data_IF_621246721702
#
_entry.id   IF_621246721702
#
_cell.length_a   1.000
_cell.length_b   1.000
_cell.length_c   1.000
_cell.angle_alpha   90.00
_cell.angle_beta   90.00
_cell.angle_gamma   90.00
#
_symmetry.space_group_name_H-M   'P 1'
#
loop_
_entity.id
_entity.type
_entity.pdbx_description
1 polymer ?
#
# COMPACT_ATOMS: atom_id res chain seq x y z
N UNK A 1 -15.59 -5.96 7.82
CA UNK A 1 -14.35 -5.85 8.43
C UNK A 1 -14.10 -5.83 9.54
N UNK A 2 -13.99 -6.87 10.47
CA UNK A 2 -13.86 -7.15 12.19
C UNK A 2 -12.29 -6.39 12.25
N UNK A 3 -12.18 -5.98 13.41
CA UNK A 3 -11.61 -4.78 14.06
C UNK A 3 -9.76 -6.10 14.00
N UNK A 4 -9.87 -6.78 14.26
CA UNK A 4 -8.65 -8.13 14.41
C UNK A 4 -8.13 -7.85 13.02
N UNK A 5 -9.04 -8.71 11.88
CA UNK A 5 -8.41 -8.76 10.84
C UNK A 5 -8.04 -7.44 10.00
N UNK A 6 -8.36 -5.91 10.77
CA UNK A 6 -7.29 -4.61 10.35
C UNK A 6 -6.28 -4.56 11.45
N UNK A 7 -6.15 -4.64 12.39
CA UNK A 7 -5.05 -5.10 13.15
C UNK A 7 -4.05 -5.59 13.08
N UNK A 8 -4.17 -7.23 12.49
CA UNK A 8 -3.58 -7.93 11.82
C UNK A 8 -2.88 -7.56 10.21
N UNK A 9 -3.72 -7.02 9.23
CA UNK A 9 -3.23 -6.29 8.24
C UNK A 9 -2.13 -5.02 8.68
N UNK A 10 -2.64 -4.09 9.41
CA UNK A 10 -1.67 -3.08 9.80
C UNK A 10 -0.79 -3.52 9.99
N UNK A 11 -0.35 -4.69 11.30
CA UNK A 11 0.76 -5.15 11.84
C UNK A 11 1.49 -5.84 10.58
N UNK A 12 0.78 -6.81 9.90
CA UNK A 12 1.63 -7.12 8.79
C UNK A 12 2.51 -5.74 7.66
N UNK A 13 1.47 -4.94 7.58
CA UNK A 13 2.06 -3.57 6.60
C UNK A 13 3.13 -2.89 7.75
N UNK A 14 3.44 -2.80 9.11
CA UNK A 14 4.18 -2.75 9.78
C UNK A 14 5.80 -2.92 9.94
N UNK A 15 5.44 -4.32 9.55
CA UNK A 15 6.69 -5.25 9.30
C UNK A 15 7.36 -5.22 8.38
N UNK A 16 6.98 -4.47 7.13
CA UNK A 16 7.19 -4.35 5.51
C UNK A 16 8.27 -3.26 5.60
N UNK A 17 8.25 -2.33 6.54
CA UNK A 17 9.03 -0.65 6.16
C UNK A 17 9.40 -0.40 7.84
N UNK A 18 10.58 0.30 8.16
CA UNK A 18 10.86 1.02 9.29
C UNK A 18 10.38 2.34 9.17
N UNK A 19 9.74 3.18 8.33
CA UNK A 19 9.21 4.16 8.38
C UNK A 19 7.25 3.80 8.21
N UNK A 20 6.55 4.75 9.32
CA UNK A 20 5.63 4.67 8.89
C UNK A 20 4.80 6.26 8.51
N UNK A 21 3.89 6.27 6.88
CA UNK A 21 3.62 7.31 6.52
C UNK A 21 3.03 8.16 7.46
N UNK A 22 2.87 9.59 7.35
CA UNK A 22 1.73 10.22 7.69
C UNK A 22 0.41 10.56 7.11
N UNK A 23 0.69 10.41 5.09
CA UNK A 23 -0.06 10.82 4.51
C UNK A 23 -0.39 9.06 3.68
N UNK A 24 -1.57 8.91 3.02
CA UNK A 24 -2.39 7.82 2.41
C UNK A 24 -2.76 8.34 1.10
N UNK A 25 -2.34 7.94 -0.09
CA UNK A 25 -3.01 8.42 -1.44
C UNK A 25 -3.22 6.80 -1.75
N UNK A 26 -4.86 7.06 -2.50
CA UNK A 26 -5.91 6.26 -3.23
C UNK A 26 -5.84 6.54 -4.35
N UNK A 27 -5.36 5.65 -5.79
CA UNK A 27 -5.28 5.70 -6.94
C UNK A 27 -6.17 5.37 -7.73
N UNK A 28 -7.50 5.98 -8.42
CA UNK A 28 -8.26 5.56 -9.07
C UNK A 28 -7.47 4.80 -10.17
N UNK A 29 -8.49 4.63 -11.73
CA UNK A 29 -8.07 4.16 -12.76
C UNK A 29 -7.09 5.02 -13.43
N UNK A 30 -6.11 4.58 -14.01
CA UNK A 30 -5.35 5.07 -14.97
C UNK A 30 -3.65 6.22 -14.29
N UNK A 31 -4.04 6.17 -12.74
CA UNK A 31 -2.99 7.10 -12.02
C UNK A 31 -1.73 5.85 -11.72
N UNK A 32 -1.67 4.71 -11.84
CA UNK A 32 -0.67 4.13 -11.24
C UNK A 32 0.58 4.23 -11.51
N UNK A 33 0.96 4.94 -12.53
CA UNK A 33 1.98 5.98 -12.73
C UNK A 33 2.68 7.09 -11.74
N UNK A 34 2.01 7.27 -11.36
CA UNK A 34 2.24 8.23 -9.64
C UNK A 34 2.81 7.23 -8.60
N UNK A 35 2.29 5.84 -8.52
CA UNK A 35 3.15 5.12 -7.61
C UNK A 35 4.83 4.81 -8.44
N UNK A 36 4.81 4.93 -9.18
CA UNK A 36 6.30 4.72 -10.36
C UNK A 36 6.99 5.49 -9.54
N UNK A 37 6.72 6.86 -9.32
CA UNK A 37 7.71 8.39 -8.35
C UNK A 37 7.91 7.76 -7.20
N UNK A 38 7.53 7.29 -6.52
CA UNK A 38 8.04 6.83 -4.80
C UNK A 38 9.23 6.51 -4.58
N UNK A 39 9.91 7.38 -3.91
CA UNK A 39 11.39 6.88 -4.20
C UNK A 39 11.41 5.92 -2.69
N UNK A 40 12.64 5.42 -2.28
CA UNK A 40 12.83 4.17 -1.55
C UNK A 40 11.40 3.27 -1.20
N UNK A 41 10.67 2.72 -2.15
CA UNK A 41 9.74 2.23 -2.11
C UNK A 41 9.36 0.75 -1.47
N UNK A 42 8.72 0.35 -0.51
CA UNK A 42 8.41 -1.11 -0.51
C UNK A 42 7.31 -1.39 -0.90
N UNK A 43 6.94 -2.57 -1.98
CA UNK A 43 5.95 -2.92 -2.63
C UNK A 43 5.17 -4.03 -1.50
N UNK A 44 4.05 -3.77 -1.47
CA UNK A 44 3.64 -4.88 -0.72
C UNK A 44 2.09 -5.43 -1.64
N UNK A 45 2.27 -6.21 -2.08
CA UNK A 45 0.89 -6.99 -2.74
C UNK A 45 -0.48 -6.87 -1.85
N UNK A 46 -1.51 -6.72 -2.45
CA UNK A 46 -2.56 -6.90 -1.61
C UNK A 46 -2.70 -8.38 -0.95
N UNK A 47 -2.64 -9.48 -2.04
CA UNK A 47 -3.05 -11.09 -1.82
C UNK A 47 -2.06 -11.28 -0.45
N UNK A 48 -1.08 -10.63 -0.26
CA UNK A 48 -0.12 -11.18 1.06
C UNK A 48 -0.29 -10.40 2.29
N UNK A 49 -1.42 -9.27 1.95
CA UNK A 49 -1.85 -8.36 3.00
C UNK A 49 -2.82 -9.50 4.07
N UNK A 50 -2.76 -9.60 5.18
CA UNK A 50 -3.97 -10.53 5.94
C UNK A 50 -5.31 -9.85 5.82
N UNK A 51 -6.27 -10.24 5.39
CA UNK A 51 -7.70 -9.82 5.21
C UNK A 51 -8.05 -8.52 4.11
N UNK A 52 -7.16 -8.23 3.16
CA UNK A 52 -7.33 -7.33 2.06
C UNK A 52 -7.92 -8.08 0.99
N UNK A 53 -8.90 -6.85 -0.15
CA UNK A 53 -8.98 -7.63 -0.78
C UNK A 53 -8.35 -7.89 -2.45
N UNK A 54 -7.99 -8.66 -3.07
CA UNK A 54 -7.59 -8.84 -4.10
C UNK A 54 -8.42 -8.16 -5.45
N UNK A 55 -7.17 -7.20 -5.98
CA UNK A 55 -7.15 -6.45 -6.97
C UNK A 55 -7.89 -7.47 -8.19
N UNK A 56 -8.63 -7.61 -9.11
CA UNK A 56 -9.17 -8.04 -9.90
C UNK A 56 -9.61 -7.06 -11.09
N UNK A 57 -9.39 -5.61 -11.17
CA UNK A 57 -9.86 -4.76 -11.82
C UNK A 57 -8.53 -5.13 -12.49
N UNK A 58 -8.41 -4.31 -14.26
CA UNK A 58 -7.82 -4.62 -14.92
C UNK A 58 -6.99 -2.78 -15.05
N UNK A 59 -5.42 -2.34 -14.92
CA UNK A 59 -5.21 -1.29 -14.70
C UNK A 59 -4.82 -0.89 -13.03
N UNK A 60 -5.44 -1.99 -12.14
CA UNK A 60 -5.08 -1.84 -10.62
C UNK A 60 -4.19 -2.74 -10.50
N UNK A 61 -2.95 -2.37 -9.98
CA UNK A 61 -1.54 -2.82 -9.98
C UNK A 61 -1.74 -4.14 -8.61
N UNK A 62 -3.23 -3.92 -7.76
CA UNK A 62 -3.49 -4.61 -6.35
C UNK A 62 -2.11 -4.48 -5.23
N UNK A 63 -1.79 -3.43 -5.10
CA UNK A 63 -0.45 -3.49 -4.40
C UNK A 63 -0.56 -1.98 -3.32
N UNK A 64 0.04 -2.33 -2.18
CA UNK A 64 0.28 -1.02 -1.06
C UNK A 64 1.67 -0.34 -1.54
N UNK A 65 1.67 0.79 -2.19
CA UNK A 65 3.05 1.24 -2.33
C UNK A 65 3.19 2.12 -0.47
N UNK A 66 4.75 1.76 -0.11
CA UNK A 66 5.02 2.65 1.10
C UNK A 66 6.45 3.49 0.41
N UNK A 67 6.64 4.70 0.75
CA UNK A 67 7.90 5.40 0.85
C UNK A 67 7.79 6.54 1.02
N UNK A 68 8.52 7.29 0.22
CA UNK A 68 8.73 8.71 -0.12
C UNK A 68 8.36 9.77 -1.10
N UNK A 69 7.92 10.57 -1.24
CA UNK A 69 7.47 11.63 -1.98
C UNK A 69 7.83 13.22 -1.62
N UNK A 70 8.73 13.71 -2.30
CA UNK A 70 8.97 14.73 -2.39
C UNK A 70 9.69 15.15 -1.01
N UNK A 71 10.10 14.76 -0.30
CA UNK A 71 10.50 14.49 1.00
C UNK A 71 9.66 14.69 2.08
N UNK A 72 8.65 13.46 1.73
CA UNK A 72 7.10 13.29 2.47
C UNK A 72 6.68 12.11 2.61
N UNK A 73 7.10 11.17 3.89
CA UNK A 73 6.86 10.32 4.39
C UNK A 73 5.31 9.90 4.36
#
# INVERSE_FOLDING_TARGET
>A
MSYDLAAEAAKYIKSQSASFPDVAIVLGSGLGAFAEQVENKVVVPYGEIPGFPVSTVEGHAGQLVLGEIDGVA
#
